data_IF_962934589792
#
_entry.id   IF_962934589792
#
_cell.length_a   1.000
_cell.length_b   1.000
_cell.length_c   1.000
_cell.angle_alpha   90.00
_cell.angle_beta   90.00
_cell.angle_gamma   90.00
#
_symmetry.space_group_name_H-M   'P 1'
#
loop_
_entity.id
_entity.type
_entity.pdbx_description
1 polymer ?
#
# COMPACT_ATOMS: atom_id res chain seq x y z
N UNK A 1 38.70 -4.92 -0.79
CA UNK A 1 38.32 -4.47 -1.76
C UNK A 1 37.48 -4.34 -1.93
N UNK A 2 36.54 -6.32 -1.93
CA UNK A 2 35.19 -6.16 -1.70
C UNK A 2 34.40 -5.49 -0.84
N UNK A 3 34.69 -5.03 0.85
CA UNK A 3 33.92 -4.61 1.22
C UNK A 3 33.68 -2.94 1.51
N UNK A 4 34.93 -1.90 0.14
CA UNK A 4 34.30 -0.96 0.33
C UNK A 4 33.43 -0.70 -0.70
N UNK A 5 33.41 -1.47 -1.88
CA UNK A 5 32.26 -1.71 -3.01
C UNK A 5 30.71 -2.27 -2.01
N UNK A 6 31.14 -3.29 -1.47
CA UNK A 6 30.27 -3.69 -0.79
C UNK A 6 29.41 -2.34 -0.19
N UNK A 7 30.07 -1.82 0.91
CA UNK A 7 29.98 -0.53 1.65
C UNK A 7 28.67 0.78 0.67
N UNK A 8 29.47 0.95 -0.65
CA UNK A 8 29.28 1.43 -1.59
C UNK A 8 27.44 1.36 -2.20
N UNK A 9 27.51 0.15 -2.13
CA UNK A 9 26.49 -0.46 -2.88
C UNK A 9 25.47 -0.79 -2.27
N UNK A 10 25.60 -0.74 -1.07
CA UNK A 10 24.76 -0.88 0.23
C UNK A 10 24.14 0.27 0.32
N UNK A 11 24.81 1.27 0.42
CA UNK A 11 24.71 2.48 0.14
C UNK A 11 23.34 3.26 -0.64
N UNK A 12 23.58 2.90 -2.12
CA UNK A 12 23.00 2.86 -3.46
C UNK A 12 21.41 2.09 -3.34
N UNK A 13 21.41 0.64 -2.55
CA UNK A 13 20.36 -0.32 -2.29
C UNK A 13 19.38 0.46 -1.08
N UNK A 14 20.34 0.93 -0.06
CA UNK A 14 19.41 1.54 0.74
C UNK A 14 18.49 2.76 0.54
N UNK A 15 18.68 3.49 -0.42
CA UNK A 15 18.00 4.40 -0.88
C UNK A 15 16.49 3.64 -2.37
N UNK A 16 16.78 2.82 -2.29
CA UNK A 16 15.50 2.40 -2.66
C UNK A 16 14.41 1.53 -1.93
N UNK A 17 13.42 1.52 -2.14
CA UNK A 17 12.39 1.10 -1.64
C UNK A 17 11.70 -0.68 -1.50
N UNK A 18 12.93 -1.32 -1.81
CA UNK A 18 13.01 -2.73 -2.64
C UNK A 18 13.00 -3.60 -1.30
N UNK A 19 12.10 -4.49 -1.80
CA UNK A 19 12.26 -5.80 -0.13
C UNK A 19 13.17 -6.69 -0.11
N UNK A 20 13.34 -7.37 0.49
CA UNK A 20 14.51 -7.85 0.95
C UNK A 20 15.45 -8.89 -0.30
N UNK A 21 14.58 -9.82 -0.94
CA UNK A 21 14.77 -10.20 -2.13
C UNK A 21 15.27 -9.52 -3.33
N UNK A 22 14.21 -8.25 -3.56
CA UNK A 22 14.61 -7.49 -4.89
C UNK A 22 16.40 -6.68 -4.30
N UNK A 23 16.50 -6.34 -3.04
CA UNK A 23 17.56 -5.86 -2.46
C UNK A 23 18.85 -6.32 -2.61
N UNK A 24 18.65 -8.02 -2.56
CA UNK A 24 19.89 -8.71 -2.44
C UNK A 24 19.98 -9.19 -3.98
N UNK A 25 19.22 -9.17 -4.85
CA UNK A 25 19.30 -9.04 -6.16
C UNK A 25 19.81 -7.81 -6.61
N UNK A 26 19.48 -6.82 -6.34
CA UNK A 26 19.84 -5.50 -6.83
C UNK A 26 21.30 -5.51 -6.40
N UNK A 27 21.81 -5.72 -5.15
CA UNK A 27 23.20 -5.71 -4.73
C UNK A 27 23.76 -6.55 -5.50
N UNK A 28 23.58 -7.75 -5.62
CA UNK A 28 24.45 -8.57 -6.40
C UNK A 28 24.66 -8.29 -7.94
N UNK A 29 23.74 -7.54 -8.43
CA UNK A 29 23.75 -6.77 -10.06
C UNK A 29 24.85 -5.69 -10.03
N UNK A 30 24.83 -5.14 -9.13
CA UNK A 30 25.52 -3.74 -8.54
C UNK A 30 26.75 -4.02 -8.21
N UNK A 31 26.76 -5.06 -7.60
CA UNK A 31 28.41 -5.13 -7.07
C UNK A 31 28.96 -6.36 -9.01
N UNK A 32 27.98 -6.87 -9.34
CA UNK A 32 29.29 -7.57 -10.49
C UNK A 32 29.61 -6.31 -11.29
N UNK A 33 28.51 -5.49 -11.74
CA UNK A 33 29.37 -4.15 -12.26
C UNK A 33 29.83 -3.55 -12.21
N UNK A 34 30.07 -3.17 -10.74
CA UNK A 34 31.15 -2.33 -10.48
C UNK A 34 32.70 -3.40 -10.53
N UNK A 35 32.71 -4.41 -10.51
CA UNK A 35 33.72 -5.94 -10.51
C UNK A 35 33.96 -5.55 -11.43
N UNK A 36 33.19 -5.45 -13.05
CA UNK A 36 33.81 -5.27 -14.12
C UNK A 36 34.43 -3.88 -14.51
N UNK A 37 33.83 -2.96 -14.23
CA UNK A 37 34.62 -1.54 -14.14
C UNK A 37 35.61 -1.75 -13.62
N UNK A 38 35.86 -2.07 -12.50
CA UNK A 38 37.01 -2.61 -11.60
C UNK A 38 38.49 -2.65 -12.54
N UNK A 39 38.18 -4.23 -13.13
CA UNK A 39 39.18 -5.32 -14.09
C UNK A 39 39.04 -4.46 -15.04
N UNK A 40 38.07 -3.81 -15.70
CA UNK A 40 38.64 -3.13 -17.00
C UNK A 40 39.56 -2.12 -17.08
N UNK A 41 39.59 -0.95 -15.83
CA UNK A 41 40.45 0.03 -15.14
C UNK A 41 41.96 -1.27 -14.87
N UNK A 42 42.24 -2.14 -14.53
CA UNK A 42 43.03 -2.82 -13.74
C UNK A 42 43.42 -3.29 -15.45
N UNK A 43 42.77 -3.74 -16.50
CA UNK A 43 43.55 -3.76 -17.61
C UNK A 43 44.20 -2.79 -18.81
N UNK A 44 43.22 -1.61 -18.33
CA UNK A 44 43.81 -0.39 -18.86
C UNK A 44 45.30 -0.01 -17.86
N UNK A 45 45.58 -0.37 -16.92
CA UNK A 45 46.93 -0.30 -16.28
C UNK A 45 47.30 1.15 -15.00
N UNK A 46 45.78 1.11 -14.48
CA UNK A 46 45.39 1.73 -13.10
C UNK A 46 45.78 1.07 -12.22
N UNK A 47 46.67 1.65 -10.69
CA UNK A 47 46.67 1.03 -9.91
C UNK A 47 45.64 0.75 -9.00
N UNK A 48 45.51 -0.54 -8.28
CA UNK A 48 44.00 -1.03 -7.39
C UNK A 48 43.56 -0.24 -7.37
N UNK A 49 43.99 0.93 -6.53
CA UNK A 49 43.38 1.79 -5.61
C UNK A 49 42.51 3.10 -6.56
N UNK A 50 43.76 3.42 -7.82
CA UNK A 50 42.72 4.36 -8.55
C UNK A 50 41.51 3.85 -9.43
N UNK A 51 42.26 2.33 -9.48
CA UNK A 51 40.52 1.93 -10.35
C UNK A 51 39.89 1.36 -9.65
N UNK A 52 39.88 1.20 -8.54
CA UNK A 52 38.88 1.33 -7.47
C UNK A 52 37.52 2.62 -6.71
N UNK A 53 38.93 3.66 -6.96
CA UNK A 53 38.53 4.66 -7.28
C UNK A 53 37.67 5.34 -8.52
N UNK A 54 37.95 5.40 -9.49
CA UNK A 54 37.93 5.53 -10.54
C UNK A 54 36.08 4.46 -11.05
N UNK A 55 35.93 3.55 -10.92
CA UNK A 55 34.68 2.66 -10.83
C UNK A 55 33.83 3.56 -10.13
N UNK A 56 33.92 3.48 -8.46
CA UNK A 56 33.20 4.04 -7.73
C UNK A 56 32.36 5.45 -8.32
N UNK A 57 33.38 6.50 -8.70
CA UNK A 57 33.31 7.52 -9.74
C UNK A 57 32.81 7.49 -10.85
N UNK A 58 32.97 6.53 -11.68
CA UNK A 58 32.43 6.57 -13.12
C UNK A 58 30.80 5.97 -12.57
N UNK A 59 30.68 5.08 -11.96
CA UNK A 59 29.57 4.75 -11.51
C UNK A 59 28.18 5.74 -10.50
N UNK A 60 28.74 6.67 -9.86
CA UNK A 60 28.54 8.13 -9.76
C UNK A 60 28.24 8.20 -7.82
N UNK A 61 27.10 9.57 -7.58
CA UNK A 61 26.97 9.54 -6.58
C UNK A 61 25.87 8.72 -5.76
N UNK A 62 26.31 7.95 -4.46
CA UNK A 62 25.34 6.37 -4.20
C UNK A 62 24.11 7.27 -4.32
N UNK A 63 24.17 8.38 -3.41
CA UNK A 63 22.56 8.89 -2.86
C UNK A 63 21.76 9.49 -4.64
N UNK A 64 22.19 10.11 -5.55
CA UNK A 64 21.62 10.17 -6.56
C UNK A 64 21.25 9.22 -7.60
N UNK A 65 23.00 8.46 -7.86
CA UNK A 65 22.45 6.87 -8.24
C UNK A 65 21.10 5.78 -7.34
N UNK A 66 20.87 5.58 -6.57
CA UNK A 66 19.55 5.11 -6.02
C UNK A 66 18.23 5.78 -5.71
N UNK A 67 18.84 7.31 -6.02
CA UNK A 67 17.65 8.07 -6.28
C UNK A 67 16.43 7.42 -7.61
N UNK A 68 17.78 7.63 -8.92
CA UNK A 68 17.46 7.71 -10.08
C UNK A 68 16.57 6.24 -10.36
N UNK A 69 17.62 5.16 -9.23
CA UNK A 69 17.37 3.92 -9.34
C UNK A 69 16.03 3.43 -8.93
N UNK A 70 15.34 4.15 -7.65
CA UNK A 70 14.40 4.00 -7.01
C UNK A 70 13.21 5.04 -8.36
N UNK A 71 13.79 5.61 -9.15
CA UNK A 71 12.76 6.33 -9.82
C UNK A 71 12.65 5.85 -11.18
N UNK A 72 13.42 4.74 -11.85
CA UNK A 72 13.40 4.22 -12.42
C UNK A 72 12.61 2.84 -12.24
N UNK A 73 12.57 1.87 -10.99
CA UNK A 73 11.83 1.32 -10.56
C UNK A 73 10.33 1.67 -10.45
N UNK A 74 10.58 2.50 -9.47
CA UNK A 74 8.85 2.83 -8.99
C UNK A 74 8.63 4.59 -9.36
N UNK A 75 8.83 4.54 -10.60
CA UNK A 75 8.04 6.37 -11.19
C UNK A 75 6.81 6.82 -10.23
N UNK A 76 7.28 8.20 -10.03
CA UNK A 76 6.44 9.00 -8.95
C UNK A 76 5.83 8.29 -7.40
N UNK A 77 5.70 7.29 -7.58
CA UNK A 77 5.37 6.39 -5.88
C UNK A 77 5.80 7.12 -4.81
N UNK A 78 6.77 7.89 -4.58
CA UNK A 78 7.32 9.07 -3.49
C UNK A 78 6.18 9.82 -3.48
N UNK A 79 6.21 10.99 -4.68
CA UNK A 79 5.83 11.51 -4.75
C UNK A 79 4.59 12.05 -4.84
N UNK A 80 3.30 10.88 -5.13
CA UNK A 80 2.05 10.45 -4.89
C UNK A 80 1.90 10.36 -4.20
N UNK A 81 2.79 9.77 -2.77
CA UNK A 81 2.46 9.40 -1.53
C UNK A 81 2.48 10.22 -0.65
N UNK A 82 3.41 11.53 -0.79
CA UNK A 82 3.76 12.90 -0.11
C UNK A 82 2.49 13.63 -0.66
N UNK A 83 1.83 13.92 -1.81
CA UNK A 83 0.82 14.44 -2.25
C UNK A 83 -0.60 14.07 -1.13
N UNK A 84 -0.52 12.47 -1.11
CA UNK A 84 -1.65 11.89 -0.40
C UNK A 84 -1.38 12.52 1.13
N UNK A 85 -0.43 12.42 1.72
CA UNK A 85 -0.22 12.47 3.30
C UNK A 85 -0.90 13.91 3.35
N UNK A 86 0.47 14.94 2.84
CA UNK A 86 0.53 16.18 3.14
C UNK A 86 -1.40 16.72 2.87
N UNK A 87 -1.85 16.58 1.48
CA UNK A 87 -3.32 16.91 1.01
C UNK A 87 -4.15 16.59 2.20
N UNK A 88 -4.06 15.31 2.85
CA UNK A 88 -5.02 14.42 3.86
C UNK A 88 -4.56 15.76 5.09
N UNK A 89 -3.89 15.57 5.77
CA UNK A 89 -3.63 16.44 7.10
C UNK A 89 -4.45 17.90 6.77
N UNK A 90 -4.08 18.61 5.38
CA UNK A 90 -4.75 19.53 4.87
C UNK A 90 -6.38 19.84 5.53
N UNK A 91 -6.89 18.46 5.01
CA UNK A 91 -8.60 18.45 4.27
C UNK A 91 -9.05 17.97 6.05
N UNK A 92 -8.03 16.88 6.89
CA UNK A 92 -8.86 16.39 7.93
C UNK A 92 -8.59 17.82 9.18
N UNK A 93 -7.73 18.77 9.59
CA UNK A 93 -8.10 20.19 10.07
C UNK A 93 -8.68 20.87 9.04
N UNK A 94 -8.82 21.50 8.04
CA UNK A 94 -10.25 22.06 7.47
C UNK A 94 -11.39 21.59 7.57
N UNK A 95 -11.82 20.24 7.36
CA UNK A 95 -13.21 19.75 7.51
C UNK A 95 -13.37 19.43 9.03
N UNK A 96 -12.51 19.18 9.71
CA UNK A 96 -12.95 19.20 11.30
C UNK A 96 -13.26 20.62 11.54
N UNK A 97 -12.32 21.61 11.27
CA UNK A 97 -12.56 23.32 12.01
C UNK A 97 -13.68 23.91 11.36
N UNK A 98 -14.24 23.16 10.08
CA UNK A 98 -15.30 23.99 9.16
C UNK A 98 -16.92 23.57 10.13
N UNK A 99 -16.75 21.77 10.12
CA UNK A 99 -17.72 21.88 11.23
C UNK A 99 -17.89 21.84 12.67
N UNK A 100 -16.93 21.76 13.06
CA UNK A 100 -16.44 23.00 14.85
C UNK A 100 -17.02 24.51 14.86
N UNK A 101 -16.94 24.86 13.73
CA UNK A 101 -17.08 26.40 13.78
C UNK A 101 -18.99 26.67 13.62
N UNK A 102 -19.22 26.11 12.31
CA UNK A 102 -20.32 26.06 11.78
C UNK A 102 -21.50 24.82 12.27
N UNK A 103 -21.17 23.72 12.99
CA UNK A 103 -22.22 23.08 13.28
C UNK A 103 -22.00 23.11 14.80
N UNK A 104 -20.89 23.20 15.39
CA UNK A 104 -20.85 23.52 16.75
C UNK A 104 -20.01 21.90 17.08
N UNK A 105 -20.08 20.78 16.40
CA UNK A 105 -19.93 19.45 16.50
C UNK A 105 -18.47 19.17 16.49
N UNK A 106 -18.01 18.76 17.15
CA UNK A 106 -15.99 18.50 17.90
C UNK A 106 -16.06 16.73 17.53
N UNK A 107 -16.01 16.30 16.52
CA UNK A 107 -15.48 14.64 15.87
C UNK A 107 -14.25 14.91 16.30
N UNK A 108 -14.03 15.11 17.94
CA UNK A 108 -11.91 14.79 17.72
C UNK A 108 -11.88 13.28 17.77
N UNK A 109 -12.66 12.43 17.93
CA UNK A 109 -11.74 11.04 17.35
C UNK A 109 -11.78 10.30 16.48
N UNK A 110 -12.72 11.68 15.08
CA UNK A 110 -12.46 10.88 13.56
C UNK A 110 -11.03 11.91 13.19
N UNK A 111 -10.82 13.09 13.94
CA UNK A 111 -9.46 13.83 13.40
C UNK A 111 -8.28 13.48 14.11
N UNK A 112 -8.15 12.44 15.39
CA UNK A 112 -6.99 11.65 15.69
C UNK A 112 -6.81 10.19 14.95
N UNK A 113 -7.82 9.60 14.30
CA UNK A 113 -7.65 8.56 13.51
C UNK A 113 -7.36 9.01 12.19
N UNK A 114 -7.83 9.95 11.48
CA UNK A 114 -7.21 10.58 10.11
C UNK A 114 -5.70 11.72 10.16
N UNK A 115 -5.44 12.25 11.26
CA UNK A 115 -4.13 12.39 11.66
C UNK A 115 -2.78 11.21 11.68
N UNK A 116 -3.52 10.57 12.44
CA UNK A 116 -2.63 9.17 12.82
C UNK A 116 -2.16 8.67 11.28
N UNK A 117 -3.06 8.10 10.74
CA UNK A 117 -2.98 7.31 9.72
C UNK A 117 -2.51 8.38 8.39
N UNK A 118 -2.70 9.59 8.20
CA UNK A 118 -2.09 10.57 7.21
C UNK A 118 -0.48 10.81 7.80
N UNK A 119 -0.20 10.83 8.87
CA UNK A 119 1.19 11.29 9.80
C UNK A 119 2.28 9.81 9.50
N UNK A 120 1.62 8.96 9.89
CA UNK A 120 1.74 6.90 9.41
C UNK A 120 2.34 7.21 8.24
N UNK A 121 1.32 7.19 7.26
CA UNK A 121 2.10 7.16 5.52
C UNK A 121 2.98 8.07 5.11
N UNK A 122 2.90 9.43 6.20
CA UNK A 122 4.62 10.76 5.85
C UNK A 122 5.32 9.86 6.17
N UNK A 123 5.46 9.18 7.40
CA UNK A 123 6.58 9.08 8.54
C UNK A 123 7.26 7.83 8.13
N UNK A 124 6.60 6.62 7.27
CA UNK A 124 6.89 5.62 6.77
C UNK A 124 7.40 5.99 5.16
N UNK A 125 6.75 6.89 4.71
CA UNK A 125 7.54 7.49 2.93
C UNK A 125 9.69 8.11 3.56
N UNK A 126 9.13 9.34 4.49
CA UNK A 126 10.55 9.89 4.99
C UNK A 126 11.57 9.15 5.79
N UNK A 127 11.16 8.00 6.45
CA UNK A 127 11.62 7.28 7.18
C UNK A 127 11.64 5.71 6.88
N UNK A 128 12.12 4.98 5.65
CA UNK A 128 12.10 3.73 5.56
C UNK A 128 12.77 2.94 6.30
N UNK A 129 11.76 1.93 6.83
CA UNK A 129 12.57 1.21 8.31
C UNK A 129 12.95 -0.20 7.38
N UNK A 130 13.95 -0.51 7.10
CA UNK A 130 14.18 -1.66 6.32
C UNK A 130 13.61 -3.21 7.59
N UNK A 131 13.20 -3.31 8.68
CA UNK A 131 13.08 -3.92 9.07
C UNK A 131 11.66 -4.46 8.85
N UNK A 132 10.52 -3.85 8.50
CA UNK A 132 9.44 -3.74 8.42
C UNK A 132 8.55 -4.42 7.36
N UNK A 133 8.27 -5.35 7.15
CA UNK A 133 7.14 -5.15 5.84
C UNK A 133 6.76 -4.58 5.49
N UNK A 134 7.15 -3.47 4.61
CA UNK A 134 6.69 -2.07 4.42
C UNK A 134 5.70 -1.88 3.49
N UNK A 135 5.39 -3.02 2.71
CA UNK A 135 4.34 -3.27 1.74
C UNK A 135 3.17 -3.65 2.48
N UNK A 136 3.49 -4.43 3.33
CA UNK A 136 1.72 -5.14 4.04
C UNK A 136 1.55 -3.57 4.99
N UNK A 137 2.51 -3.26 5.80
CA UNK A 137 1.91 -2.01 6.49
C UNK A 137 1.48 -0.56 5.66
N UNK A 138 2.32 -0.26 4.65
CA UNK A 138 2.24 0.73 3.58
C UNK A 138 0.82 0.54 2.86
N UNK A 139 0.00 -0.84 2.55
CA UNK A 139 -1.35 -1.05 2.13
C UNK A 139 -2.10 -1.20 3.69
N UNK A 140 -2.05 -1.65 4.18
CA UNK A 140 -2.52 -1.88 5.75
C UNK A 140 -3.09 0.38 5.68
N UNK A 141 -2.01 0.69 5.96
CA UNK A 141 -2.08 2.23 5.92
C UNK A 141 -3.03 2.86 5.18
N UNK A 142 -3.19 2.74 3.93
CA UNK A 142 -3.76 3.28 2.30
C UNK A 142 -5.26 2.80 2.49
N UNK A 143 -5.55 1.43 2.52
CA UNK A 143 -6.66 0.83 3.20
C UNK A 143 -7.60 2.02 3.95
N UNK A 144 -6.69 2.03 5.33
CA UNK A 144 -7.32 2.51 6.60
C UNK A 144 -7.56 3.96 6.00
N UNK A 145 -6.83 4.67 5.41
CA UNK A 145 -7.03 5.98 4.57
C UNK A 145 -7.83 6.11 4.09
N UNK A 146 -8.12 4.96 3.04
CA UNK A 146 -9.52 5.19 2.15
C UNK A 146 -10.91 5.00 3.01
N UNK A 147 -10.79 4.33 4.12
CA UNK A 147 -12.34 3.89 5.27
C UNK A 147 -12.50 5.48 6.06
N UNK A 148 -11.18 5.75 6.50
CA UNK A 148 -11.48 6.78 7.52
C UNK A 148 -11.50 8.46 6.38
N UNK A 149 -11.09 8.27 5.49
CA UNK A 149 -11.36 9.75 4.76
C UNK A 149 -12.55 9.55 3.92
N UNK A 150 -13.11 8.38 3.71
CA UNK A 150 -14.52 8.37 2.84
C UNK A 150 -15.46 8.75 4.39
N UNK A 151 -15.14 8.02 5.51
CA UNK A 151 -16.50 8.73 6.52
C UNK A 151 -16.18 10.51 6.70
N UNK A 152 -14.68 11.13 6.20
CA UNK A 152 -14.84 12.42 6.40
C UNK A 152 -15.68 13.14 5.41
N UNK A 153 -15.50 12.41 4.11
CA UNK A 153 -16.44 13.28 3.13
C UNK A 153 -17.61 12.77 3.48
N UNK A 154 -18.57 11.64 4.18
CA UNK A 154 -19.87 12.10 4.72
C UNK A 154 -19.75 12.99 5.89
N UNK A 155 -19.05 12.96 6.48
CA UNK A 155 -19.42 14.39 7.38
C UNK A 155 -19.00 15.89 6.59
N UNK A 156 -18.24 15.76 5.70
CA UNK A 156 -18.41 16.75 4.97
C UNK A 156 -19.43 17.24 4.07
N UNK A 157 -20.40 16.67 3.96
CA UNK A 157 -21.45 16.91 3.28
C UNK A 157 -22.54 17.19 3.91
N UNK A 158 -22.15 17.50 5.16
CA UNK A 158 -23.04 17.69 6.20
C UNK A 158 -22.73 19.76 6.42
N UNK A 159 -21.62 19.93 5.89
CA UNK A 159 -21.79 21.41 5.80
C UNK A 159 -22.50 22.11 4.84
N UNK A 160 -22.59 23.54 5.01
CA UNK A 160 -22.99 24.09 4.62
C UNK A 160 -22.65 24.77 3.47
N UNK A 161 -23.57 24.93 1.96
CA UNK A 161 -22.62 25.11 0.52
C UNK A 161 -22.27 26.47 0.38
N UNK A 162 -21.37 26.64 0.04
CA UNK A 162 -20.24 26.09 -1.31
C UNK A 162 -19.09 24.89 -0.20
N UNK A 163 -18.75 24.87 0.83
CA UNK A 163 -18.24 24.29 1.74
C UNK A 163 -18.11 22.50 1.50
N UNK A 164 -19.28 22.06 1.33
CA UNK A 164 -19.92 20.99 1.22
C UNK A 164 -19.34 20.17 -0.18
N UNK A 165 -19.53 21.06 -0.81
CA UNK A 165 -19.05 20.39 -2.68
C UNK A 165 -17.95 20.69 -2.64
N UNK A 166 -17.12 21.60 -2.29
CA UNK A 166 -15.44 22.12 -2.36
C UNK A 166 -14.60 20.40 -1.71
N UNK A 167 -14.88 20.37 -0.28
CA UNK A 167 -14.90 19.41 0.51
C UNK A 167 -15.15 17.80 -0.14
N UNK A 168 -16.33 17.48 -0.46
CA UNK A 168 -16.89 16.28 -1.43
C UNK A 168 -15.80 16.25 -2.18
N UNK A 169 -15.45 17.14 -3.06
CA UNK A 169 -14.86 17.33 -4.27
C UNK A 169 -13.08 16.89 -3.99
N UNK A 170 -12.65 17.02 -3.20
CA UNK A 170 -11.03 16.97 -2.59
C UNK A 170 -11.08 15.72 -2.05
N UNK A 171 -12.43 15.47 -1.34
CA UNK A 171 -12.20 13.77 -0.44
C UNK A 171 -12.14 13.11 -1.25
N UNK A 172 -12.89 12.98 -1.90
CA UNK A 172 -13.35 12.26 -3.43
C UNK A 172 -12.13 11.72 -4.31
N UNK A 173 -11.25 12.98 -4.78
CA UNK A 173 -9.82 12.90 -5.22
C UNK A 173 -8.89 12.41 -4.05
N UNK A 174 -8.66 12.77 -2.86
CA UNK A 174 -8.21 11.90 -2.06
C UNK A 174 -8.08 10.62 -1.93
N UNK A 175 -9.42 10.12 -1.89
CA UNK A 175 -9.93 8.57 -2.02
C UNK A 175 -9.51 8.20 -3.33
N UNK A 176 -9.70 8.31 -4.37
CA UNK A 176 -9.53 8.03 -5.44
C UNK A 176 -8.21 7.62 -5.70
N UNK A 177 -7.35 8.80 -5.31
CA UNK A 177 -5.61 8.45 -4.99
C UNK A 177 -5.24 7.25 -4.67
N UNK A 178 -6.18 7.35 -2.85
CA UNK A 178 -5.25 6.05 -1.91
C UNK A 178 -5.34 5.20 -3.21
N UNK A 179 -6.88 4.58 -3.61
CA UNK A 179 -7.03 3.29 -4.26
C UNK A 179 -6.36 3.34 -4.88
N UNK A 180 -6.30 4.33 -5.86
CA UNK A 180 -4.63 4.00 -7.22
C UNK A 180 -3.13 3.46 -6.80
N UNK A 181 -3.19 4.10 -4.93
CA UNK A 181 -2.11 3.49 -4.93
C UNK A 181 -1.77 2.12 -4.15
N UNK A 182 -3.39 1.70 -3.65
CA UNK A 182 -3.27 0.47 -3.33
C UNK A 182 -2.94 -0.53 -4.30
N UNK A 183 -3.73 -0.13 -5.64
CA UNK A 183 -3.35 -1.19 -6.78
C UNK A 183 -2.13 -1.14 -7.58
N UNK A 184 -1.44 -0.22 -7.11
CA UNK A 184 0.01 0.48 -7.63
C UNK A 184 0.94 -0.72 -6.81
N UNK A 185 1.00 -0.40 -5.48
CA UNK A 185 1.81 -1.02 -4.23
C UNK A 185 1.40 -2.85 -4.15
N UNK A 186 0.49 -2.99 -4.80
CA UNK A 186 0.23 -3.98 -4.36
C UNK A 186 -0.06 -5.16 -5.78
N UNK A 187 0.10 -4.33 -7.03
CA UNK A 187 0.04 -5.51 -8.08
C UNK A 187 1.60 -5.15 -9.03
N UNK A 188 1.28 -3.75 -9.21
CA UNK A 188 2.72 -3.24 -10.07
C UNK A 188 3.73 -3.73 -9.39
N UNK A 189 4.11 -3.32 -8.02
CA UNK A 189 5.38 -3.87 -7.22
C UNK A 189 5.52 -4.76 -6.79
N UNK A 190 4.93 -6.20 -7.45
CA UNK A 190 5.08 -7.71 -7.26
C UNK A 190 5.44 -8.32 -8.03
N UNK A 191 7.14 -7.68 -8.26
CA UNK A 191 7.84 -8.28 -9.17
C UNK A 191 8.32 -9.79 -8.03
N UNK A 192 7.91 -10.78 -7.93
CA UNK A 192 8.83 -11.66 -7.42
C UNK A 192 9.14 -12.46 -8.65
N UNK A 193 10.43 -12.62 -9.44
CA UNK A 193 11.76 -12.72 -10.57
C UNK A 193 11.21 -14.62 -10.69
N UNK A 194 10.56 -15.02 -9.16
CA UNK A 194 10.39 -16.45 -9.18
C UNK A 194 9.23 -16.68 -9.44
N UNK A 195 8.15 -16.16 -9.91
CA UNK A 195 6.71 -16.73 -9.98
C UNK A 195 6.72 -17.13 -11.82
N UNK A 196 6.82 -17.96 -12.16
CA UNK A 196 6.56 -18.42 -13.13
C UNK A 196 5.08 -17.93 -13.46
N UNK A 197 4.08 -17.76 -13.01
CA UNK A 197 2.75 -17.33 -12.93
C UNK A 197 2.58 -15.75 -12.14
N UNK A 198 3.27 -15.09 -13.16
CA UNK A 198 3.38 -13.41 -12.84
C UNK A 198 1.59 -12.97 -12.71
N UNK A 199 1.65 -13.32 -14.47
CA UNK A 199 0.47 -12.95 -14.80
C UNK A 199 -0.92 -13.08 -14.14
N UNK A 200 -0.70 -14.71 -13.64
CA UNK A 200 -2.30 -15.16 -13.23
C UNK A 200 -2.45 -14.50 -11.34
N UNK A 201 -0.89 -14.99 -10.75
CA UNK A 201 -0.96 -13.48 -9.57
C UNK A 201 -1.21 -12.45 -9.19
N UNK A 202 -1.42 -11.64 -10.77
CA UNK A 202 -1.66 -10.37 -11.07
C UNK A 202 -3.01 -10.37 -10.66
N UNK A 203 -3.47 -11.10 -12.09
CA UNK A 203 -5.21 -10.91 -11.78
C UNK A 203 -6.12 -11.09 -10.03
N UNK A 204 -5.28 -12.65 -9.87
CA UNK A 204 -6.22 -13.34 -8.56
C UNK A 204 -6.26 -12.00 -7.55
N UNK A 205 -4.77 -11.36 -7.08
CA UNK A 205 -4.61 -9.92 -6.75
C UNK A 205 -5.95 -8.66 -7.08
N UNK A 206 -6.02 -8.51 -7.83
CA UNK A 206 -6.35 -7.20 -8.33
C UNK A 206 -7.99 -7.89 -8.03
N UNK A 207 -8.61 -9.15 -8.29
CA UNK A 207 -10.49 -9.69 -7.93
C UNK A 207 -10.56 -9.57 -6.25
N UNK A 208 -9.18 -10.33 -5.51
CA UNK A 208 -9.30 -10.63 -4.28
C UNK A 208 -9.26 -8.95 -3.77
N UNK A 209 -8.60 -8.09 -4.27
CA UNK A 209 -8.99 -6.82 -3.21
C UNK A 209 -10.08 -5.96 -3.76
N UNK A 210 -10.76 -6.35 -5.06
CA UNK A 210 -11.54 -5.58 -5.04
C UNK A 210 -13.02 -6.16 -4.88
N UNK A 211 -12.97 -7.18 -4.24
CA UNK A 211 -13.76 -8.35 -3.70
C UNK A 211 -13.81 -7.63 -1.91
N UNK A 212 -12.79 -7.84 -1.30
CA UNK A 212 -12.20 -7.48 -0.06
C UNK A 212 -12.49 -5.89 0.47
N UNK A 213 -12.55 -5.11 -0.76
CA UNK A 213 -13.03 -4.05 -0.69
C UNK A 213 -14.52 -3.37 -0.67
N UNK A 214 -15.34 -4.59 -1.66
CA UNK A 214 -16.93 -4.66 -1.47
C UNK A 214 -17.53 -5.03 -0.40
N UNK A 215 -16.52 -6.31 -0.09
CA UNK A 215 -17.34 -6.82 1.16
C UNK A 215 -16.75 -6.28 2.18
N UNK A 216 -16.14 -5.38 2.59
CA UNK A 216 -15.72 -4.28 4.13
C UNK A 216 -16.68 -3.58 3.78
N UNK A 217 -17.14 -2.58 3.08
CA UNK A 217 -18.08 -2.12 2.56
C UNK A 217 -19.17 -1.97 3.04
N UNK A 218 -20.09 -3.40 2.60
CA UNK A 218 -21.26 -3.96 2.79
C UNK A 218 -20.82 -4.33 4.13
N UNK A 219 -20.35 -4.63 4.58
CA UNK A 219 -20.21 -5.59 6.12
C UNK A 219 -20.60 -4.06 7.08
N UNK A 220 -19.45 -3.27 6.99
CA UNK A 220 -19.69 -1.76 7.71
C UNK A 220 -20.84 -1.22 7.99
N UNK A 221 -21.48 -1.21 6.62
CA UNK A 221 -23.10 -0.96 6.06
C UNK A 221 -23.58 -1.54 6.97
N UNK A 222 -24.41 -2.81 7.15
CA UNK A 222 -25.17 -3.62 7.80
C UNK A 222 -24.49 -3.14 9.21
N UNK A 223 -23.46 -3.25 9.65
CA UNK A 223 -22.86 -2.97 11.46
C UNK A 223 -23.55 -1.57 11.62
N UNK A 224 -23.73 -0.93 10.53
CA UNK A 224 -24.10 0.57 11.01
C UNK A 224 -25.52 0.36 10.82
N UNK A 225 -26.53 -0.05 10.39
CA UNK A 225 -27.46 -0.16 9.83
C UNK A 225 -28.15 -1.19 11.29
N UNK A 226 -27.14 -2.08 11.86
CA UNK A 226 -27.85 -2.94 13.13
C UNK A 226 -27.22 -2.09 14.13
N UNK A 227 -26.39 -1.30 14.39
CA UNK A 227 -25.96 0.12 15.40
C UNK A 227 -27.16 0.88 15.76
N UNK A 228 -27.68 1.15 14.32
CA UNK A 228 -28.96 1.99 14.56
C UNK A 228 -30.10 1.77 14.89
N UNK A 229 -30.16 -0.13 14.34
CA UNK A 229 -31.96 -0.32 15.18
C UNK A 229 -32.05 -1.31 15.93
N UNK A 230 -30.90 -1.48 16.46
CA UNK A 230 -30.61 -2.80 17.96
C UNK A 230 -30.41 -2.11 19.09
N UNK A 231 -31.23 -2.55 20.07
CA UNK A 231 -31.44 -1.88 21.60
C UNK A 231 -30.59 -2.15 22.13
N UNK A 232 -28.79 -3.13 21.46
CA UNK A 232 -27.97 -2.94 22.33
C UNK A 232 -27.00 -3.73 21.73
N UNK A 233 -25.76 -3.68 21.89
CA UNK A 233 -24.42 -5.01 21.71
C UNK A 233 -24.78 -5.90 21.55
N UNK A 234 -24.92 -6.46 20.76
CA UNK A 234 -25.04 -7.98 20.87
C UNK A 234 -24.58 -8.56 20.49
N UNK A 235 -23.45 -10.02 20.65
CA UNK A 235 -22.02 -10.67 20.56
C UNK A 235 -22.77 -11.11 19.07
N UNK A 236 -24.10 -11.37 18.71
CA UNK A 236 -24.46 -11.86 17.42
C UNK A 236 -23.42 -10.87 16.43
N UNK A 237 -23.30 -9.38 16.61
CA UNK A 237 -22.56 -8.57 15.99
C UNK A 237 -21.47 -9.15 14.95
N UNK A 238 -20.37 -9.84 15.99
CA UNK A 238 -19.36 -10.40 15.72
C UNK A 238 -19.54 -11.46 14.46
N UNK A 239 -21.07 -11.88 13.85
CA UNK A 239 -21.21 -12.96 12.90
C UNK A 239 -20.86 -11.86 11.50
N UNK A 240 -21.65 -10.40 11.93
CA UNK A 240 -21.12 -9.84 10.34
C UNK A 240 -19.89 -9.77 9.86
N UNK A 241 -18.50 -10.09 11.07
CA UNK A 241 -17.37 -10.14 10.75
C UNK A 241 -17.21 -11.32 10.12
N UNK A 242 -17.67 -12.46 10.19
CA UNK A 242 -17.35 -14.09 9.70
C UNK A 242 -16.87 -14.13 7.99
N UNK A 243 -17.95 -13.08 7.30
CA UNK A 243 -17.49 -13.14 5.86
C UNK A 243 -15.43 -12.35 5.71
N UNK A 244 -15.69 -11.67 6.49
CA UNK A 244 -14.17 -11.03 6.24
C UNK A 244 -13.08 -12.02 6.95
N UNK A 245 -13.39 -12.83 7.56
CA UNK A 245 -12.65 -13.50 8.03
C UNK A 245 -12.62 -14.95 7.03
N UNK A 246 -13.71 -15.19 6.67
CA UNK A 246 -13.75 -16.23 5.67
C UNK A 246 -12.66 -15.83 4.23
N UNK A 247 -13.17 -14.98 3.52
CA UNK A 247 -12.36 -14.16 2.48
C UNK A 247 -10.80 -13.82 2.88
N UNK A 248 -10.28 -13.60 3.81
CA UNK A 248 -9.10 -14.01 4.23
C UNK A 248 -8.29 -14.82 4.01
N UNK A 249 -8.96 -16.06 4.77
CA UNK A 249 -8.69 -17.54 4.69
C UNK A 249 -8.55 -17.94 3.53
N UNK A 250 -9.86 -17.93 2.50
CA UNK A 250 -9.51 -18.50 0.82
C UNK A 250 -8.58 -17.73 0.24
N UNK A 251 -8.10 -16.49 0.48
CA UNK A 251 -7.44 -15.78 -0.05
C UNK A 251 -5.84 -15.98 0.23
N UNK A 252 -5.92 -16.42 1.68
CA UNK A 252 -4.30 -16.88 2.09
C UNK A 252 -4.08 -18.24 1.49
N UNK A 253 -5.50 -19.32 0.79
CA UNK A 253 -5.21 -20.30 0.55
C UNK A 253 -4.49 -20.36 -0.89
N UNK A 254 -5.07 -19.33 -1.51
CA UNK A 254 -4.76 -18.92 -3.22
C UNK A 254 -3.94 -18.75 -3.37
N UNK A 255 -3.08 -18.03 -2.33
CA UNK A 255 -1.82 -17.85 -2.39
C UNK A 255 -0.99 -18.70 -2.45
N UNK A 256 -0.96 -19.45 -1.27
CA UNK A 256 -0.49 -20.96 -1.57
C UNK A 256 -0.04 -22.14 -2.67
N UNK A 257 -1.82 -21.97 -3.25
CA UNK A 257 -2.10 -22.58 -4.67
C UNK A 257 -1.35 -22.28 -5.51
N UNK A 258 -1.38 -21.18 -5.79
CA UNK A 258 -0.55 -20.22 -6.85
C UNK A 258 1.33 -20.22 -6.97
N UNK A 259 1.49 -20.05 -5.61
CA UNK A 259 2.75 -20.76 -5.12
C UNK A 259 3.16 -22.82 -5.20
N UNK A 260 2.19 -22.87 -5.43
CA UNK A 260 2.00 -24.76 -6.09
C UNK A 260 2.06 -24.70 -7.06
N UNK A 261 1.43 -24.01 -8.05
CA UNK A 261 1.71 -24.08 -9.84
C UNK A 261 0.20 -24.62 -9.79
N UNK A 262 -0.89 -24.45 -8.96
CA UNK A 262 -2.36 -24.92 -9.05
C UNK A 262 -2.98 -23.89 -9.47
N UNK A 263 -2.87 -23.25 -10.67
CA UNK A 263 -3.74 -22.15 -11.30
C UNK A 263 -5.03 -22.32 -11.38
N UNK A 264 -5.40 -23.46 -11.45
CA UNK A 264 -7.24 -24.15 -12.10
C UNK A 264 -8.09 -23.78 -10.08
N UNK A 265 -7.48 -24.58 -9.45
CA UNK A 265 -7.65 -24.60 -8.31
C UNK A 265 -7.64 -22.78 -7.58
N UNK A 266 -7.14 -22.46 -7.37
CA UNK A 266 -7.09 -20.91 -7.25
C UNK A 266 -8.06 -20.23 -7.70
N UNK A 267 -8.31 -20.03 -9.15
CA UNK A 267 -9.03 -19.57 -9.91
C UNK A 267 -10.86 -20.18 -9.47
N UNK A 268 -11.22 -21.80 -8.90
CA UNK A 268 -12.11 -21.89 -8.90
C UNK A 268 -12.31 -21.69 -7.18
N UNK A 269 -11.56 -20.91 -6.50
CA UNK A 269 -11.70 -20.67 -5.28
C UNK A 269 -12.18 -18.93 -5.32
N UNK A 270 -11.68 -18.24 -6.90
CA UNK A 270 -11.76 -17.08 -6.63
C UNK A 270 -13.52 -16.52 -6.88
N UNK A 271 -13.89 -17.74 -8.05
CA UNK A 271 -15.57 -17.68 -8.55
C UNK A 271 -16.01 -18.00 -7.44
N UNK A 272 -15.83 -18.65 -6.21
CA UNK A 272 -16.70 -19.44 -5.17
C UNK A 272 -16.83 -18.58 -3.69
N UNK A 273 -15.63 -17.48 -4.06
CA UNK A 273 -15.60 -16.57 -3.08
C UNK A 273 -16.78 -15.23 -3.44
N UNK A 274 -17.02 -14.92 -4.40
CA UNK A 274 -17.64 -14.34 -5.27
C UNK A 274 -19.18 -14.29 -4.77
N UNK A 275 -19.32 -16.05 -5.18
CA UNK A 275 -20.72 -16.77 -4.72
C UNK A 275 -21.39 -16.44 -3.23
N UNK A 276 -20.28 -16.87 -2.27
CA UNK A 276 -20.39 -16.81 -0.86
C UNK A 276 -20.87 -15.03 -0.63
N UNK A 277 -19.97 -14.23 -1.12
CA UNK A 277 -20.49 -13.02 -0.80
C UNK A 277 -22.00 -12.71 -1.19
N UNK A 278 -22.28 -13.22 -2.44
CA UNK A 278 -23.99 -12.96 -2.59
C UNK A 278 -24.95 -13.73 -1.87
N UNK A 279 -24.05 -15.55 -1.06
CA UNK A 279 -25.15 -16.02 -0.47
C UNK A 279 -25.30 -15.47 0.98
N UNK A 280 -23.82 -14.97 1.56
CA UNK A 280 -24.13 -14.12 2.98
C UNK A 280 -25.22 -12.97 3.16
N UNK A 281 -25.51 -11.99 2.17
CA UNK A 281 -25.83 -11.14 1.75
C UNK A 281 -27.30 -11.68 1.65
N UNK A 282 -27.48 -12.83 1.17
CA UNK A 282 -29.34 -13.41 0.89
C UNK A 282 -29.67 -14.04 2.22
N UNK A 283 -28.55 -14.50 2.73
CA UNK A 283 -28.99 -15.07 4.58
C UNK A 283 -28.90 -13.88 5.45
N UNK A 284 -28.20 -12.71 5.19
CA UNK A 284 -28.47 -11.37 6.15
C UNK A 284 -29.65 -10.92 5.88
N UNK A 285 -30.24 -10.57 4.34
CA UNK A 285 -31.52 -10.55 4.08
C UNK A 285 -32.70 -10.50 4.28
N UNK A 286 -32.59 -11.86 4.27
CA UNK A 286 -33.89 -13.06 4.68
C UNK A 286 -33.89 -13.39 5.46
N UNK A 287 -32.95 -13.14 6.64
CA UNK A 287 -33.36 -13.60 8.08
C UNK A 287 -33.43 -15.18 8.35
N UNK A 288 -32.60 -16.08 8.23
CA UNK A 288 -32.58 -17.38 8.74
C UNK A 288 -31.52 -17.21 10.20
#
# INVERSE_FOLDING_TARGET
MTEVFERFVKGIVRQTDSNHEESMDLNEELLSHLHCSYEDLLNEGYSKEEAMKMAMMNFGDEKEVGKQLQQAMYPYRRGMMLILASASLIFAYSVYLLDLFMNGDAHLIWLVLAVLVATSILTVILHPVQSLNRRLWMNGLLISHIFIFSYGSLMSAYLDRPYSTISGFFSYALVLLAIILVYRTTIYDFPSSKQLLQKDAKWIHFINITMGIVLIFITLFLLWAFLLFSEGLQASLLLLLLPIGLWMLLYAVQMRLLAAQRKKIAYTIAITQLLLIGVTLVIWVYGI
#
